data_IF_185571870741
#
_entry.id   IF_185571870741
#
_cell.length_a   1.000
_cell.length_b   1.000
_cell.length_c   1.000
_cell.angle_alpha   90.00
_cell.angle_beta   90.00
_cell.angle_gamma   90.00
#
_symmetry.space_group_name_H-M   'P 1'
#
loop_
_entity.id
_entity.type
_entity.pdbx_description
1 polymer ?
#
# COMPACT_ATOMS: atom_id res chain seq x y z
N UNK A 1 -7.19 -4.75 -9.06
CA UNK A 1 -6.43 -5.53 -8.66
C UNK A 1 -6.48 -7.08 -9.10
N UNK A 2 -5.64 -7.94 -8.87
CA UNK A 2 -5.33 -9.03 -9.22
C UNK A 2 -6.44 -10.02 -8.57
N UNK A 3 -6.38 -11.68 -8.62
CA UNK A 3 -7.51 -12.36 -8.35
C UNK A 3 -7.51 -12.82 -6.78
N UNK A 4 -8.42 -12.69 -5.96
CA UNK A 4 -8.68 -12.82 -4.61
C UNK A 4 -7.29 -13.43 -3.97
N UNK A 5 -7.12 -14.76 -4.95
CA UNK A 5 -6.20 -15.70 -4.39
C UNK A 5 -4.52 -15.55 -4.62
N UNK A 6 -4.42 -14.73 -5.24
CA UNK A 6 -3.11 -14.21 -5.60
C UNK A 6 -3.05 -13.83 -3.81
N UNK A 7 -3.47 -12.56 -3.54
CA UNK A 7 -3.36 -12.03 -2.15
C UNK A 7 -2.95 -12.61 -0.85
N UNK A 8 -4.30 -13.84 -1.46
CA UNK A 8 -3.97 -15.15 -0.01
C UNK A 8 -2.49 -15.74 -0.12
N UNK A 9 -2.47 -16.06 -1.31
CA UNK A 9 -1.35 -17.14 -1.53
C UNK A 9 0.16 -16.09 -1.27
N UNK A 10 0.24 -14.73 -1.14
CA UNK A 10 0.95 -14.20 -1.02
C UNK A 10 1.44 -13.84 0.40
N UNK A 11 -0.07 -13.61 1.56
CA UNK A 11 0.18 -13.94 3.01
C UNK A 11 0.19 -15.06 3.48
N UNK A 12 0.08 -15.90 2.86
CA UNK A 12 0.28 -17.68 3.27
C UNK A 12 1.70 -17.65 2.84
N UNK A 13 2.21 -17.38 2.01
CA UNK A 13 3.58 -17.33 1.91
C UNK A 13 4.63 -17.10 2.65
N UNK A 14 3.82 -15.36 3.24
CA UNK A 14 5.09 -14.64 4.29
C UNK A 14 4.48 -15.23 5.38
N UNK A 15 4.05 -15.68 5.68
CA UNK A 15 3.16 -16.40 6.64
C UNK A 15 4.27 -18.02 7.50
N UNK A 16 4.42 -18.25 6.09
CA UNK A 16 5.53 -19.84 6.13
C UNK A 16 7.05 -19.16 6.23
N UNK A 17 7.10 -18.03 6.07
CA UNK A 17 8.72 -17.42 6.52
C UNK A 17 8.94 -16.43 7.61
N UNK A 18 8.40 -16.45 8.56
CA UNK A 18 7.94 -15.52 9.69
C UNK A 18 7.62 -16.58 10.90
N UNK A 19 8.19 -16.86 12.09
CA UNK A 19 7.83 -17.73 12.96
C UNK A 19 6.85 -17.52 13.71
N UNK A 20 6.78 -16.29 14.37
CA UNK A 20 5.39 -15.17 15.18
C UNK A 20 5.41 -14.09 15.25
N UNK A 21 4.48 -13.84 16.04
CA UNK A 21 4.31 -12.51 16.14
C UNK A 21 2.91 -11.78 15.46
N UNK A 22 3.55 -10.09 15.07
CA UNK A 22 1.96 -9.90 14.12
C UNK A 22 3.59 -8.75 12.82
N UNK A 23 2.77 -8.85 11.67
CA UNK A 23 3.18 -7.57 10.34
C UNK A 23 2.20 -6.98 10.92
N UNK A 24 2.86 -5.24 10.93
CA UNK A 24 2.03 -4.35 11.00
C UNK A 24 2.20 -3.44 9.56
N UNK A 25 1.78 -3.84 9.00
CA UNK A 25 2.04 -3.19 7.50
C UNK A 25 0.88 -1.51 7.00
N UNK A 26 2.01 -0.66 7.27
CA UNK A 26 0.56 1.00 7.61
C UNK A 26 0.47 1.34 6.06
N UNK A 27 -0.94 1.52 5.30
CA UNK A 27 -0.81 2.24 4.02
C UNK A 27 -0.88 3.77 3.98
N UNK A 28 -0.39 4.19 3.08
CA UNK A 28 -0.59 5.25 2.88
C UNK A 28 -1.91 6.55 3.31
N UNK A 29 -1.42 7.52 3.58
CA UNK A 29 -2.33 8.96 3.70
C UNK A 29 -2.57 9.78 2.49
N UNK A 30 -3.72 10.50 2.44
CA UNK A 30 -2.74 11.42 1.41
C UNK A 30 -2.50 12.58 1.84
N UNK A 31 -2.11 13.08 0.82
CA UNK A 31 -0.73 14.15 1.22
C UNK A 31 -1.32 15.97 0.84
N UNK A 32 -1.82 16.47 1.35
CA UNK A 32 -2.07 17.83 1.18
C UNK A 32 -0.81 18.72 0.19
N UNK A 33 -1.19 19.48 -0.93
CA UNK A 33 -0.75 20.09 -1.51
C UNK A 33 -0.70 21.31 -0.77
N UNK A 34 -1.44 22.02 -0.78
CA UNK A 34 -1.78 23.39 -0.52
C UNK A 34 -2.65 23.97 0.66
N UNK A 35 -3.14 23.04 0.93
CA UNK A 35 -4.31 22.62 1.98
C UNK A 35 -4.90 21.46 2.43
N UNK A 36 -5.95 21.60 3.61
CA UNK A 36 -5.65 19.82 4.08
C UNK A 36 -6.53 18.92 2.55
N UNK A 37 -7.53 19.80 2.54
CA UNK A 37 -8.71 18.65 1.29
C UNK A 37 -8.48 18.64 -0.27
N UNK A 38 -7.07 19.83 -0.25
CA UNK A 38 -6.67 19.18 -2.03
C UNK A 38 -5.42 18.43 -1.92
N UNK A 39 -5.61 17.29 -2.07
CA UNK A 39 -4.77 16.35 -1.85
C UNK A 39 -3.79 16.65 -3.02
N UNK A 40 -2.53 15.51 -3.12
CA UNK A 40 -1.93 15.15 -4.43
C UNK A 40 -2.34 13.76 -5.21
N UNK A 41 -2.34 13.38 -6.04
CA UNK A 41 -2.76 11.97 -6.15
C UNK A 41 -2.26 10.80 -5.48
N UNK A 42 -3.63 10.13 -5.21
CA UNK A 42 -3.46 9.20 -4.04
C UNK A 42 -2.14 8.18 -4.58
N UNK A 43 -1.54 7.45 -3.60
CA UNK A 43 -0.23 6.35 -4.30
C UNK A 43 -0.34 5.56 -3.09
N UNK A 44 -0.97 4.30 -2.95
CA UNK A 44 -0.57 3.52 -1.88
C UNK A 44 0.81 2.77 -1.59
N UNK A 45 0.86 2.39 -0.13
CA UNK A 45 2.32 2.02 -0.13
C UNK A 45 2.66 0.45 -0.93
N UNK A 46 3.75 0.76 -1.19
CA UNK A 46 3.85 -0.70 -2.17
C UNK A 46 3.66 -2.36 -1.50
N UNK A 47 4.26 -2.39 -1.01
CA UNK A 47 4.43 -3.24 -0.04
C UNK A 47 2.76 -4.41 0.58
N UNK A 48 1.80 -2.83 1.27
CA UNK A 48 0.61 -3.16 1.58
C UNK A 48 0.36 -3.42 0.69
N UNK A 49 0.04 -2.53 -0.55
CA UNK A 49 -0.71 -2.93 -2.00
C UNK A 49 -0.06 -4.69 -2.34
N UNK A 50 0.78 -4.42 -2.37
CA UNK A 50 1.53 -6.22 -2.82
C UNK A 50 0.57 -7.34 -1.57
N UNK A 51 0.45 -7.09 -0.80
CA UNK A 51 -0.43 -8.16 -0.02
C UNK A 51 -1.73 -8.43 0.22
N UNK A 52 -2.62 -6.53 0.35
CA UNK A 52 -3.60 -6.65 0.43
C UNK A 52 -4.57 -5.78 -1.01
N UNK A 53 -3.75 -5.28 -1.93
CA UNK A 53 -4.04 -4.96 -3.61
C UNK A 53 -5.14 -3.73 -3.38
N UNK A 54 -5.41 -2.96 -2.20
CA UNK A 54 -6.25 -2.45 -1.57
C UNK A 54 -5.36 -0.71 -1.87
N UNK A 55 -5.99 -0.47 -2.87
CA UNK A 55 -5.39 1.23 -3.16
C UNK A 55 -6.70 1.92 -2.20
N UNK A 56 -6.45 2.43 -1.50
CA UNK A 56 -7.29 3.75 -0.77
C UNK A 56 -7.02 4.26 0.50
N UNK A 57 -7.12 5.32 1.08
CA UNK A 57 -6.03 5.98 1.83
C UNK A 57 -6.13 5.57 3.26
N UNK A 58 -5.49 5.77 4.49
CA UNK A 58 -6.16 5.53 5.93
C UNK A 58 -6.16 3.92 5.97
N UNK A 59 -5.59 3.19 5.63
CA UNK A 59 -5.30 1.57 5.95
C UNK A 59 -4.32 1.35 6.88
N UNK A 60 -4.65 0.34 7.43
CA UNK A 60 -3.75 -0.35 7.85
C UNK A 60 -3.91 -2.43 8.21
N UNK A 61 -2.91 -3.13 8.04
CA UNK A 61 -3.58 -4.40 7.79
C UNK A 61 -2.19 -4.77 8.64
N UNK A 62 -2.66 -5.91 9.10
CA UNK A 62 -2.05 -6.86 10.20
C UNK A 62 -2.25 -8.53 9.73
N UNK A 63 -1.24 -8.78 8.97
CA UNK A 63 -0.63 -10.16 9.10
C UNK A 63 0.10 -11.20 10.51
N UNK A 64 -1.26 -11.59 11.37
CA UNK A 64 -1.05 -12.43 12.28
C UNK A 64 -0.12 -14.01 12.27
N UNK A 65 0.78 -13.77 12.51
CA UNK A 65 1.90 -15.25 12.40
C UNK A 65 1.52 -16.32 13.21
N UNK A 66 0.65 -16.05 14.66
CA UNK A 66 0.38 -16.82 15.50
C UNK A 66 -0.78 -17.62 15.57
N UNK A 67 -1.65 -16.74 14.76
CA UNK A 67 -3.04 -17.26 14.85
C UNK A 67 -3.23 -17.64 12.86
N UNK A 68 -2.13 -17.48 11.94
CA UNK A 68 -2.65 -17.22 10.87
C UNK A 68 -3.57 -16.67 10.15
N UNK A 69 -4.33 -15.22 10.36
CA UNK A 69 -5.37 -14.84 10.34
C UNK A 69 -5.14 -13.62 10.02
N UNK A 70 -5.81 -12.65 8.77
CA UNK A 70 -5.44 -11.83 8.24
C UNK A 70 -6.70 -10.66 8.76
N UNK A 71 -6.21 -9.45 9.19
CA UNK A 71 -7.01 -7.70 9.18
C UNK A 71 -6.49 -6.85 8.25
N UNK A 72 -7.83 -6.33 7.91
CA UNK A 72 -7.64 -4.98 7.63
C UNK A 72 -8.23 -3.42 8.39
N UNK A 73 -8.01 -2.61 8.55
CA UNK A 73 -8.11 -1.49 9.60
C UNK A 73 -8.36 -0.45 8.78
N UNK A 74 -9.94 0.12 8.66
CA UNK A 74 -9.70 1.38 7.97
C UNK A 74 -11.27 2.30 8.40
N UNK A 75 -11.61 3.13 7.80
CA UNK A 75 -12.87 3.70 7.88
C UNK A 75 -13.66 3.98 6.43
N UNK A 76 -15.15 3.94 6.62
CA UNK A 76 -15.50 4.07 5.19
C UNK A 76 -15.98 6.00 5.69
N UNK A 77 -16.24 6.23 3.94
CA UNK A 77 -16.62 7.72 4.06
C UNK A 77 -17.96 8.11 4.51
N UNK A 78 -17.83 9.23 5.54
CA UNK A 78 -19.34 9.45 5.70
C UNK A 78 -20.46 9.95 4.41
N UNK A 79 -21.47 10.02 4.98
CA UNK A 79 -22.59 10.33 4.18
C UNK A 79 -22.41 11.78 3.54
N UNK A 80 -21.59 13.12 4.05
CA UNK A 80 -21.75 14.05 3.41
C UNK A 80 -20.65 13.73 2.70
N UNK A 81 -19.22 13.13 2.36
CA UNK A 81 -18.63 12.60 1.28
C UNK A 81 -19.13 11.99 -0.03
N UNK A 82 -20.02 11.11 0.68
CA UNK A 82 -20.80 10.23 -0.39
C UNK A 82 -21.66 11.45 -1.30
N UNK A 83 -22.32 12.52 -0.74
CA UNK A 83 -22.91 13.59 -1.30
C UNK A 83 -21.80 14.28 -2.57
N UNK A 84 -21.19 14.54 -2.46
CA UNK A 84 -19.68 14.83 -3.07
C UNK A 84 -19.06 14.20 -4.02
N UNK A 85 -18.58 13.07 -3.32
CA UNK A 85 -17.84 11.98 -4.32
C UNK A 85 -18.34 10.61 -4.91
N UNK A 86 -19.82 10.75 -5.02
CA UNK A 86 -20.63 9.53 -4.67
C UNK A 86 -20.48 8.24 -4.07
N UNK A 87 -21.32 7.30 -4.31
CA UNK A 87 -21.10 6.02 -3.53
C UNK A 87 -19.72 5.12 -3.64
N UNK A 88 -19.16 5.14 -2.78
CA UNK A 88 -18.00 4.42 -2.74
C UNK A 88 -17.89 2.93 -2.10
N UNK A 89 -17.12 2.00 -2.83
CA UNK A 89 -17.12 0.76 -2.56
C UNK A 89 -16.84 0.63 -0.99
N UNK A 90 -17.34 -0.15 -0.30
CA UNK A 90 -17.26 0.02 1.32
C UNK A 90 -15.36 -0.68 1.26
N UNK A 91 -14.99 -0.44 2.56
CA UNK A 91 -13.55 -1.19 3.24
C UNK A 91 -13.89 -2.80 3.42
N UNK A 92 -15.19 -3.20 3.52
CA UNK A 92 -15.79 -4.40 4.26
C UNK A 92 -15.61 -5.43 2.39
N UNK A 93 -15.96 -4.82 1.21
CA UNK A 93 -16.45 -5.26 0.31
C UNK A 93 -14.67 -5.55 -0.53
N UNK A 94 -13.86 -4.22 -0.43
CA UNK A 94 -12.36 -4.36 -0.46
C UNK A 94 -11.84 -4.81 0.03
N UNK A 95 -11.93 -5.57 1.52
CA UNK A 95 -11.29 -6.40 2.18
C UNK A 95 -11.62 -7.65 1.61
N UNK A 96 -12.75 -8.03 1.18
CA UNK A 96 -13.16 -9.43 0.85
C UNK A 96 -12.80 -9.76 -0.70
N UNK A 97 -12.17 -8.50 -1.34
CA UNK A 97 -12.01 -8.83 -2.84
C UNK A 97 -9.89 -9.17 -2.41
N UNK A 98 -9.86 -8.55 -1.28
CA UNK A 98 -8.35 -8.83 -0.79
C UNK A 98 -7.78 -10.64 -0.17
N UNK A 99 -9.14 -10.91 0.39
CA UNK A 99 -9.30 -12.42 1.23
C UNK A 99 -9.83 -12.63 2.57
N UNK A 100 -9.83 -11.30 3.02
CA UNK A 100 -9.70 -10.46 4.23
C UNK A 100 -10.87 -10.39 4.82
N UNK A 101 -11.11 -11.64 5.68
CA UNK A 101 -12.82 -11.30 6.36
C UNK A 101 -12.46 -10.62 7.94
N UNK A 102 -11.12 -10.48 8.63
CA UNK A 102 -11.32 -10.00 9.44
C UNK A 102 -11.42 -8.08 9.73
N UNK A 103 -11.53 -7.44 9.80
CA UNK A 103 -11.79 -6.16 9.65
C UNK A 103 -12.26 -5.23 10.84
N UNK A 104 -12.11 -4.27 10.78
CA UNK A 104 -12.52 -3.00 11.74
C UNK A 104 -11.57 -2.07 11.82
N UNK A 105 -12.52 -0.37 12.13
CA UNK A 105 -12.26 0.75 12.28
C UNK A 105 -10.82 0.82 11.87
N UNK A 106 -10.50 2.15 12.07
CA UNK A 106 -8.21 2.33 12.03
C UNK A 106 -8.21 2.75 13.16
N UNK A 107 -9.58 3.11 14.26
CA UNK A 107 -9.21 3.39 15.38
C UNK A 107 -9.08 1.91 16.43
N UNK A 108 -9.40 1.10 16.08
CA UNK A 108 -8.78 -0.40 16.74
C UNK A 108 -7.28 -1.32 16.36
N UNK A 109 -6.43 -0.07 15.32
CA UNK A 109 -5.21 -0.76 15.50
C UNK A 109 -4.61 -0.95 16.28
N UNK A 110 -4.67 0.30 17.46
CA UNK A 110 -4.01 0.46 18.83
C UNK A 110 -4.17 -0.16 19.34
N UNK A 111 -5.52 -0.26 19.60
CA UNK A 111 -6.17 -1.96 21.07
C UNK A 111 -5.48 -2.79 20.13
N UNK A 112 -5.67 -3.57 18.77
CA UNK A 112 -4.75 -4.51 18.48
C UNK A 112 -3.29 -4.98 19.17
N UNK A 113 -2.52 -3.60 19.20
CA UNK A 113 -1.18 -3.39 19.11
C UNK A 113 -0.70 -3.78 20.03
N UNK A 114 -1.40 -2.91 20.89
CA UNK A 114 -1.41 -3.10 22.19
C UNK A 114 -1.64 -4.16 23.14
N UNK A 115 -2.61 -4.78 22.56
CA UNK A 115 -3.11 -6.04 23.14
C UNK A 115 -1.84 -7.31 22.54
N UNK A 116 -0.93 -7.22 21.17
CA UNK A 116 0.18 -7.65 20.87
C UNK A 116 1.39 -7.44 21.91
N UNK A 117 1.52 -6.45 22.43
CA UNK A 117 2.52 -5.98 23.08
C UNK A 117 2.27 -6.63 24.59
N UNK A 118 1.24 -6.58 25.16
CA UNK A 118 1.16 -6.97 26.30
C UNK A 118 1.18 -8.14 26.54
N UNK A 119 0.83 -9.43 25.64
CA UNK A 119 1.21 -10.58 25.50
C UNK A 119 2.47 -10.75 25.10
N UNK A 120 3.09 -10.17 25.01
CA UNK A 120 4.94 -10.54 24.53
C UNK A 120 5.27 -10.57 22.88
N UNK A 121 4.30 -10.49 22.32
CA UNK A 121 4.50 -10.83 21.23
C UNK A 121 5.01 -9.92 20.07
N UNK A 122 6.05 -10.54 18.94
CA UNK A 122 7.03 -9.38 18.47
C UNK A 122 5.94 -8.94 16.96
N UNK A 123 6.18 -7.44 17.25
CA UNK A 123 5.62 -6.45 16.52
C UNK A 123 6.54 -6.29 15.28
N UNK A 124 6.44 -6.98 13.97
CA UNK A 124 7.12 -6.71 12.45
C UNK A 124 6.69 -5.19 12.21
N UNK A 125 7.55 -4.62 11.73
CA UNK A 125 7.58 -3.33 10.29
C UNK A 125 8.05 -2.79 9.77
N UNK A 126 8.21 -2.92 8.90
CA UNK A 126 8.93 -2.17 7.49
C UNK A 126 9.83 -1.02 8.11
N UNK A 127 10.72 -0.55 7.65
CA UNK A 127 11.48 0.91 7.40
C UNK A 127 10.52 2.01 7.08
N UNK A 128 9.90 2.81 7.31
CA UNK A 128 8.68 4.04 6.84
C UNK A 128 9.59 4.96 6.59
N UNK A 129 8.68 5.00 4.92
CA UNK A 129 9.66 6.67 4.34
C UNK A 129 8.53 7.60 4.46
N UNK A 130 7.81 7.58 4.52
CA UNK A 130 6.75 8.89 4.96
C UNK A 130 6.85 9.18 6.68
N UNK A 131 6.60 10.55 7.08
CA UNK A 131 6.71 11.43 8.19
C UNK A 131 5.32 10.83 9.04
N UNK A 132 4.52 11.00 8.15
CA UNK A 132 3.34 10.49 8.85
C UNK A 132 3.07 8.92 9.66
N UNK A 133 3.63 7.94 8.55
CA UNK A 133 3.99 6.51 9.34
C UNK A 133 5.07 6.30 10.30
N UNK A 134 5.98 7.29 10.26
CA UNK A 134 6.75 7.27 11.36
C UNK A 134 5.63 7.22 12.44
N UNK A 135 5.13 8.56 12.76
CA UNK A 135 4.65 8.96 13.80
C UNK A 135 3.43 8.39 14.26
N UNK A 136 2.49 7.54 13.40
CA UNK A 136 1.98 6.38 13.35
C UNK A 136 2.10 5.50 14.23
N UNK A 137 3.40 5.02 14.01
CA UNK A 137 4.14 3.82 14.39
C UNK A 137 4.75 4.58 15.69
N UNK A 138 5.16 5.38 15.85
CA UNK A 138 5.58 6.05 17.31
C UNK A 138 4.12 6.38 18.19
N UNK A 139 3.03 6.13 17.81
CA UNK A 139 1.69 6.24 18.59
C UNK A 139 1.78 4.67 18.92
N UNK A 140 1.56 3.81 17.85
CA UNK A 140 1.55 2.39 18.09
C UNK A 140 2.00 1.67 18.99
N UNK A 141 3.32 1.70 18.79
CA UNK A 141 4.57 0.86 19.52
C UNK A 141 5.01 1.72 20.81
N UNK A 142 4.79 3.01 21.14
CA UNK A 142 5.58 3.64 21.52
C UNK A 142 7.38 3.77 21.73
N UNK A 143 7.77 3.71 20.24
CA UNK A 143 9.04 3.88 20.04
C UNK A 143 9.24 5.30 19.46
N UNK A 144 10.24 6.14 19.94
CA UNK A 144 9.86 6.94 19.50
C UNK A 144 10.28 7.28 18.16
N UNK A 145 10.17 8.32 17.67
CA UNK A 145 10.06 8.82 15.79
C UNK A 145 11.63 8.53 15.65
N UNK A 146 12.59 9.43 16.43
CA UNK A 146 13.47 9.47 15.71
C UNK A 146 14.51 8.15 15.79
N UNK A 147 13.83 6.51 16.76
CA UNK A 147 14.55 5.45 16.67
C UNK A 147 13.79 4.55 15.99
N UNK A 148 12.63 5.04 15.15
CA UNK A 148 11.78 3.70 14.69
C UNK A 148 12.40 3.23 13.96
N UNK A 149 13.72 3.60 12.97
CA UNK A 149 14.49 2.55 12.03
C UNK A 149 15.30 1.60 12.88
N UNK A 150 15.51 1.91 14.20
CA UNK A 150 16.42 0.72 14.75
C UNK A 150 15.87 -0.37 15.16
N UNK A 151 14.75 -0.37 15.16
CA UNK A 151 13.26 -1.40 15.52
C UNK A 151 12.44 -2.09 14.19
N UNK A 152 13.06 -1.50 13.11
CA UNK A 152 12.50 -2.26 11.74
C UNK A 152 13.28 -3.71 11.73
N UNK A 153 12.01 -4.66 11.35
CA UNK A 153 12.51 -5.67 11.47
C UNK A 153 13.23 -6.51 10.39
N UNK A 154 14.43 -7.09 10.61
CA UNK A 154 15.64 -7.52 8.92
C UNK A 154 14.60 -9.09 8.85
N UNK A 155 13.94 -9.91 9.50
CA UNK A 155 13.20 -10.48 9.05
C UNK A 155 12.56 -10.60 7.73
N UNK A 156 11.23 -9.53 8.40
CA UNK A 156 10.14 -9.36 7.61
C UNK A 156 10.86 -8.46 6.08
N UNK A 157 11.78 -7.49 6.21
CA UNK A 157 12.16 -7.09 4.84
C UNK A 157 13.22 -8.23 4.40
N UNK A 158 13.65 -9.06 4.41
CA UNK A 158 14.03 -10.62 3.86
C UNK A 158 13.49 -10.88 3.39
N UNK A 159 12.21 -11.49 4.16
CA UNK A 159 10.88 -12.09 3.35
C UNK A 159 10.03 -11.44 2.53
N UNK A 160 10.18 -10.50 2.83
CA UNK A 160 9.14 -9.00 1.55
C UNK A 160 10.12 -9.33 0.35
N UNK A 161 11.40 -8.99 0.61
CA UNK A 161 12.15 -8.82 -0.43
C UNK A 161 12.25 -9.90 -1.36
N UNK A 162 12.41 -11.26 -0.94
CA UNK A 162 12.58 -12.54 -1.31
C UNK A 162 11.32 -12.74 -2.40
N UNK A 163 10.00 -12.50 -1.84
CA UNK A 163 8.62 -12.45 -2.30
C UNK A 163 8.10 -11.78 -3.47
N UNK A 164 8.94 -10.59 -3.25
CA UNK A 164 8.58 -9.42 -4.43
C UNK A 164 9.74 -9.62 -5.31
N UNK A 165 10.91 -10.27 -5.05
CA UNK A 165 12.25 -10.30 -6.26
C UNK A 165 11.76 -11.02 -7.69
N UNK A 166 10.76 -12.38 -7.18
CA UNK A 166 10.44 -12.92 -8.04
C UNK A 166 8.96 -12.69 -8.24
N UNK A 167 8.76 -12.77 -9.51
CA UNK A 167 7.59 -12.48 -10.77
C UNK A 167 6.52 -13.73 -10.60
N UNK A 168 5.26 -13.25 -10.47
CA UNK A 168 4.30 -14.44 -11.13
C UNK A 168 3.88 -14.00 -11.91
N UNK A 169 3.04 -14.85 -12.16
CA UNK A 169 2.59 -14.57 -14.06
C UNK A 169 1.85 -13.19 -14.61
N UNK A 170 1.13 -13.00 -13.44
CA UNK A 170 -0.12 -11.92 -13.78
C UNK A 170 1.06 -10.93 -13.25
N UNK A 171 1.77 -10.96 -12.55
CA UNK A 171 2.45 -9.66 -12.72
C UNK A 171 3.61 -8.82 -13.75
N UNK A 172 3.81 -10.04 -14.30
CA UNK A 172 5.01 -10.25 -15.90
C UNK A 172 4.12 -9.79 -16.53
N UNK A 173 2.86 -10.01 -16.61
CA UNK A 173 1.42 -9.57 -17.87
C UNK A 173 1.12 -7.61 -17.54
N UNK A 174 1.30 -7.16 -16.22
CA UNK A 174 1.08 -6.06 -16.27
C UNK A 174 2.68 -5.67 -16.39
N UNK A 175 3.47 -5.91 -16.15
CA UNK A 175 5.13 -5.44 -16.17
C UNK A 175 5.03 -5.05 -18.20
N UNK A 176 4.50 -6.15 -18.61
CA UNK A 176 4.40 -5.93 -19.83
C UNK A 176 4.05 -5.03 -20.76
N UNK A 177 2.02 -4.94 -20.00
CA UNK A 177 1.32 -3.85 -20.44
C UNK A 177 2.39 -2.31 -20.05
N UNK A 178 2.83 -2.31 -19.05
CA UNK A 178 3.33 -1.06 -18.62
C UNK A 178 4.60 -0.68 -19.38
N UNK A 179 5.51 -1.83 -19.66
CA UNK A 179 6.55 -1.51 -20.99
C UNK A 179 6.19 -1.28 -22.16
N UNK A 180 4.88 -1.32 -22.54
CA UNK A 180 4.34 -1.06 -24.30
C UNK A 180 3.95 -0.27 -24.07
N UNK A 181 3.34 0.49 -23.15
CA UNK A 181 3.07 1.81 -22.82
C UNK A 181 4.28 2.84 -23.03
N UNK A 182 5.25 2.32 -22.13
CA UNK A 182 6.60 3.08 -22.08
C UNK A 182 7.16 3.17 -23.47
N UNK A 183 7.02 2.67 -23.97
CA UNK A 183 7.73 2.28 -25.15
C UNK A 183 6.37 3.51 -26.35
N UNK A 184 5.67 3.23 -26.13
CA UNK A 184 4.56 4.37 -27.05
C UNK A 184 4.88 5.92 -26.64
N UNK A 185 5.16 6.27 -25.10
CA UNK A 185 5.72 7.36 -24.82
C UNK A 185 7.36 7.78 -25.30
N UNK A 186 8.37 6.56 -25.44
CA UNK A 186 9.21 7.18 -25.55
C UNK A 186 9.44 7.26 -27.62
N UNK A 187 8.93 6.19 -28.19
CA UNK A 187 8.61 6.67 -29.39
C UNK A 187 7.61 8.60 -29.59
N UNK A 188 6.75 8.22 -28.60
CA UNK A 188 6.18 9.84 -29.30
C UNK A 188 7.22 11.05 -28.65
N UNK A 189 8.09 11.05 -27.55
CA UNK A 189 8.91 11.65 -27.12
C UNK A 189 9.93 12.32 -28.57
N UNK A 190 10.09 10.85 -29.32
CA UNK A 190 12.07 11.05 -30.00
C UNK A 190 10.85 11.59 -31.54
N UNK A 191 9.76 11.26 -31.60
CA UNK A 191 9.08 12.03 -32.94
C UNK A 191 8.64 13.35 -32.58
N UNK A 192 8.62 13.78 -31.36
CA UNK A 192 7.85 14.94 -31.43
C UNK A 192 9.32 16.38 -30.69
N UNK A 193 10.72 15.39 -30.37
CA UNK A 193 11.84 15.96 -30.36
C UNK A 193 12.46 16.68 -31.14
N UNK A 194 12.11 18.19 -31.28
CA UNK A 194 12.14 19.17 -32.25
C UNK A 194 13.07 20.51 -31.78
N UNK A 195 13.84 21.29 -32.49
CA UNK A 195 14.59 22.32 -32.03
C UNK A 195 12.89 23.59 -31.78
N UNK A 196 13.73 23.85 -31.10
CA UNK A 196 12.44 24.90 -30.46
C UNK A 196 11.43 24.48 -29.63
N UNK A 197 11.11 22.90 -29.93
CA UNK A 197 10.24 22.58 -28.92
C UNK A 197 10.59 22.71 -27.21
N UNK A 198 9.70 23.00 -26.21
CA UNK A 198 9.67 23.35 -25.19
C UNK A 198 9.50 21.67 -24.54
N UNK A 199 10.48 21.11 -23.55
CA UNK A 199 10.37 19.83 -23.07
C UNK A 199 8.86 19.55 -22.25
N UNK A 200 8.37 20.95 -21.60
CA UNK A 200 6.79 20.69 -21.04
C UNK A 200 5.67 20.25 -22.41
N UNK A 201 5.90 20.43 -23.50
CA UNK A 201 5.09 20.11 -24.51
C UNK A 201 5.46 18.53 -24.86
N UNK A 202 6.36 17.80 -24.75
CA UNK A 202 6.86 16.71 -25.02
C UNK A 202 5.82 15.95 -23.85
N UNK A 203 6.39 15.95 -22.24
CA UNK A 203 6.29 15.91 -21.19
C UNK A 203 4.81 15.93 -21.17
N UNK A 204 3.58 16.85 -21.52
CA UNK A 204 2.09 16.44 -21.64
C UNK A 204 1.60 15.64 -22.51
N UNK A 205 2.39 15.53 -23.94
CA UNK A 205 2.17 14.16 -24.87
C UNK A 205 2.45 12.96 -24.03
N UNK A 206 3.32 12.73 -23.02
CA UNK A 206 3.99 11.93 -22.41
C UNK A 206 2.99 11.02 -21.62
N UNK A 207 2.46 12.21 -20.91
CA UNK A 207 1.18 11.95 -19.74
C UNK A 207 -0.21 12.01 -20.16
N UNK A 208 -0.49 12.38 -21.01
CA UNK A 208 -1.27 12.02 -21.82
C UNK A 208 -1.51 10.48 -22.60
N UNK A 209 -0.21 9.97 -22.81
CA UNK A 209 0.11 8.63 -23.24
C UNK A 209 -0.36 7.72 -21.97
N UNK A 210 0.21 8.09 -20.98
CA UNK A 210 0.17 7.41 -19.79
C UNK A 210 -1.16 6.97 -19.01
N UNK A 211 -2.09 7.93 -18.71
CA UNK A 211 -3.19 8.59 -18.27
C UNK A 211 -4.16 7.61 -19.85
N UNK A 212 -3.97 7.29 -20.72
CA UNK A 212 -4.97 6.93 -21.83
C UNK A 212 -4.82 5.10 -21.17
N UNK A 213 -3.43 4.83 -20.93
CA UNK A 213 -2.92 3.53 -20.90
C UNK A 213 -3.95 2.91 -19.64
N UNK A 214 -4.03 3.55 -18.89
CA UNK A 214 -4.92 2.84 -17.54
C UNK A 214 -4.25 3.35 -16.36
#
# INVERSE_FOLDING_TARGET
>A
MFDKSIYVNRREKLKSKISGGIALLLGNEESPMNYADNPFHFRQDSTFLYFFGIDYPGLAGIIDFDSGEDYIFGDNVDMEDIIWMGPQEKIEEKALKAGVVNRAQISKVAEFVDDAIKQGRRIHFLPPYRSENILKLEKLTGISSGKINDYTSPELIKAVVDLRSVKESCEIDEIRIACRLGYSMHMAAMEHALPGIWEQYIAGILEGIAIKGG
#
